data_IF_798276929772
#
_entry.id   IF_798276929772
#
_cell.length_a   1.000
_cell.length_b   1.000
_cell.length_c   1.000
_cell.angle_alpha   90.00
_cell.angle_beta   90.00
_cell.angle_gamma   90.00
#
_symmetry.space_group_name_H-M   'P 1'
#
loop_
_entity.id
_entity.type
_entity.pdbx_description
1 polymer ?
#
# COMPACT_ATOMS: atom_id res chain seq x y z
N UNK A 1 22.93 -9.86 4.13
CA UNK A 1 23.01 -8.74 3.87
C UNK A 1 23.97 -7.73 4.25
N UNK A 2 25.03 -7.96 4.99
CA UNK A 2 26.28 -7.17 4.92
C UNK A 2 27.25 -7.14 3.59
N UNK A 3 27.23 -8.19 2.95
CA UNK A 3 27.69 -8.15 1.77
C UNK A 3 27.04 -7.11 0.43
N UNK A 4 25.84 -7.16 0.50
CA UNK A 4 24.56 -6.37 -0.25
C UNK A 4 25.23 -4.86 -0.01
N UNK A 5 25.05 -4.04 1.73
CA UNK A 5 25.36 -2.80 2.33
C UNK A 5 27.26 -2.23 1.98
N UNK A 6 27.72 -3.40 1.96
CA UNK A 6 28.61 -3.08 1.64
C UNK A 6 29.04 -2.50 0.26
N UNK A 7 28.29 -3.70 -0.84
CA UNK A 7 28.70 -3.85 -2.27
C UNK A 7 28.29 -2.42 -2.81
N UNK A 8 27.09 -2.17 -1.80
CA UNK A 8 26.36 -0.65 -1.92
C UNK A 8 27.40 1.04 -2.06
N UNK A 9 28.09 0.61 -1.40
CA UNK A 9 29.07 1.86 -0.46
C UNK A 9 30.15 1.81 -1.56
N UNK A 10 30.50 0.42 -1.64
CA UNK A 10 31.81 0.88 -2.46
C UNK A 10 32.51 0.36 -3.86
N UNK A 11 30.93 -0.72 -4.34
CA UNK A 11 30.93 -0.38 -6.04
C UNK A 11 30.47 0.37 -6.62
N UNK A 12 31.41 1.13 -7.72
CA UNK A 12 31.22 2.09 -8.22
C UNK A 12 29.94 1.26 -9.48
N UNK A 13 29.89 0.43 -9.57
CA UNK A 13 28.64 0.16 -10.68
C UNK A 13 27.04 -0.03 -9.79
N UNK A 14 27.20 0.39 -8.60
CA UNK A 14 26.10 0.74 -7.89
C UNK A 14 25.77 1.77 -7.56
N UNK A 15 26.73 2.55 -7.88
CA UNK A 15 26.57 4.29 -7.54
C UNK A 15 24.90 4.72 -7.73
N UNK A 16 24.73 4.59 -8.94
CA UNK A 16 23.54 4.94 -9.26
C UNK A 16 22.06 4.33 -8.29
N UNK A 17 22.04 3.01 -8.44
CA UNK A 17 21.56 2.35 -7.20
C UNK A 17 21.34 3.09 -5.88
N UNK A 18 22.49 2.70 -5.51
CA UNK A 18 22.80 3.38 -4.09
C UNK A 18 22.26 4.95 -4.03
N UNK A 19 22.40 5.69 -5.00
CA UNK A 19 21.91 7.51 -4.52
C UNK A 19 20.50 7.16 -4.66
N UNK A 20 19.78 6.08 -5.40
CA UNK A 20 18.08 6.15 -5.42
C UNK A 20 17.68 5.37 -4.56
N UNK A 21 18.20 4.54 -3.94
CA UNK A 21 17.52 3.06 -2.67
C UNK A 21 17.21 4.66 -1.62
N UNK A 22 15.88 4.68 -1.19
CA UNK A 22 15.18 5.25 -0.18
C UNK A 22 15.50 4.17 1.15
N UNK A 23 15.03 2.69 0.87
CA UNK A 23 15.34 1.52 1.99
C UNK A 23 15.39 0.12 1.32
N UNK A 24 15.73 -0.35 2.47
CA UNK A 24 15.57 -1.72 2.08
C UNK A 24 14.15 -2.64 2.82
N UNK A 25 13.22 -2.85 2.43
CA UNK A 25 11.96 -3.61 2.91
C UNK A 25 12.37 -4.98 3.31
N UNK A 26 11.96 -5.62 4.32
CA UNK A 26 11.62 -6.54 4.77
C UNK A 26 13.30 -7.60 4.59
N UNK A 27 14.11 -7.25 4.98
CA UNK A 27 15.59 -7.63 4.65
C UNK A 27 15.83 -9.34 4.83
N UNK A 28 14.60 -9.97 5.86
CA UNK A 28 14.51 -11.18 6.45
C UNK A 28 13.26 -11.81 6.54
N UNK A 29 13.19 -13.10 6.51
CA UNK A 29 12.12 -13.83 6.29
C UNK A 29 10.99 -13.27 7.84
N UNK A 30 10.05 -13.43 8.22
CA UNK A 30 8.95 -12.75 8.89
C UNK A 30 9.46 -13.02 10.62
N UNK A 31 9.68 -14.74 10.19
CA UNK A 31 10.07 -15.29 11.52
C UNK A 31 11.25 -14.97 12.22
N UNK A 32 12.55 -14.73 11.63
CA UNK A 32 14.01 -14.37 11.62
C UNK A 32 13.76 -12.62 11.42
N UNK A 33 13.30 -11.76 11.62
CA UNK A 33 13.10 -10.07 11.22
C UNK A 33 13.64 -10.09 12.67
N UNK A 34 13.17 -10.67 13.47
CA UNK A 34 13.63 -10.52 15.47
C UNK A 34 14.85 -10.98 15.95
N UNK A 35 16.11 -11.60 14.74
CA UNK A 35 17.04 -12.38 15.43
C UNK A 35 18.08 -11.59 15.50
N UNK A 36 18.36 -10.28 14.02
CA UNK A 36 19.67 -9.20 13.56
C UNK A 36 19.27 -8.25 14.31
N UNK A 37 19.86 -7.59 14.89
CA UNK A 37 20.59 -6.01 15.11
C UNK A 37 21.26 -5.44 13.50
N UNK A 38 20.46 -4.80 13.51
CA UNK A 38 20.88 -4.18 12.21
C UNK A 38 21.23 -2.45 12.30
N UNK A 39 21.66 -1.63 13.28
CA UNK A 39 21.54 -0.75 14.06
C UNK A 39 22.92 -0.35 13.25
N UNK A 40 24.05 -0.79 13.15
CA UNK A 40 25.26 -0.61 12.29
C UNK A 40 25.47 -0.68 10.86
N UNK A 41 24.25 -1.65 10.03
CA UNK A 41 23.99 -1.45 8.93
C UNK A 41 22.91 -0.36 8.45
N UNK A 42 22.09 0.23 9.73
CA UNK A 42 21.40 1.24 9.40
C UNK A 42 22.16 2.85 9.35
N UNK A 43 22.83 3.07 9.14
CA UNK A 43 23.76 4.25 8.99
C UNK A 43 24.36 4.44 7.39
N UNK A 44 24.34 3.40 7.06
CA UNK A 44 23.88 3.37 5.04
C UNK A 44 22.98 3.69 4.56
N UNK A 45 21.81 2.95 5.09
CA UNK A 45 20.36 2.37 4.26
C UNK A 45 19.38 2.45 5.28
N UNK A 46 18.58 2.69 5.03
CA UNK A 46 17.41 2.23 5.44
C UNK A 46 16.43 1.07 6.01
N UNK A 47 16.55 0.80 6.95
CA UNK A 47 15.50 -0.46 6.74
C UNK A 47 14.19 -0.55 7.64
N UNK A 48 13.30 -1.17 6.71
CA UNK A 48 11.88 -1.19 7.11
C UNK A 48 11.25 -2.56 7.30
N UNK A 49 9.97 -2.44 8.08
CA UNK A 49 9.72 -3.79 8.34
C UNK A 49 8.30 -4.12 7.31
N UNK A 50 7.82 -5.07 6.92
CA UNK A 50 6.37 -4.96 6.22
C UNK A 50 5.85 -6.46 6.97
N UNK A 51 6.16 -7.59 6.49
CA UNK A 51 5.23 -8.90 7.02
C UNK A 51 5.57 -9.03 8.35
N UNK A 52 6.54 -8.68 8.63
CA UNK A 52 6.92 -8.96 10.53
C UNK A 52 6.24 -8.11 11.14
N UNK A 53 5.13 -6.88 10.61
CA UNK A 53 4.28 -5.99 11.05
C UNK A 53 3.13 -6.28 11.35
N UNK A 54 3.20 -7.27 12.11
CA UNK A 54 1.80 -7.99 12.94
C UNK A 54 1.27 -7.89 14.22
N UNK A 55 2.02 -7.34 14.48
CA UNK A 55 1.27 -6.42 16.06
C UNK A 55 1.21 -4.95 16.08
N UNK A 56 0.72 -4.92 17.33
CA UNK A 56 0.80 -3.49 17.70
C UNK A 56 2.46 -3.62 18.02
N UNK A 57 2.72 -3.74 18.58
CA UNK A 57 4.87 -4.17 19.11
C UNK A 57 5.53 -4.13 18.07
N UNK A 58 5.25 -4.24 16.88
CA UNK A 58 6.21 -4.85 15.78
C UNK A 58 6.74 -3.38 15.12
N UNK A 59 6.21 -2.63 15.13
CA UNK A 59 7.16 -1.28 14.86
C UNK A 59 8.05 -0.91 16.09
N UNK A 60 7.82 -0.70 17.32
CA UNK A 60 8.73 -0.23 18.41
C UNK A 60 9.86 -1.59 18.73
N UNK A 61 9.39 -2.81 18.38
CA UNK A 61 10.81 -3.55 18.58
C UNK A 61 11.45 -3.68 17.46
N UNK A 62 10.67 -3.33 16.28
CA UNK A 62 11.79 -2.98 15.06
C UNK A 62 12.92 -1.91 15.36
N UNK A 63 11.91 -0.38 15.85
CA UNK A 63 13.68 -0.02 16.68
C UNK A 63 14.53 0.41 16.93
N UNK A 64 14.24 -0.54 17.89
CA UNK A 64 15.38 -1.17 18.73
C UNK A 64 16.02 -2.03 18.17
N UNK A 65 16.14 -2.49 16.99
CA UNK A 65 16.62 -3.61 16.16
C UNK A 65 17.08 -2.59 15.18
N UNK A 66 17.22 -1.41 14.72
CA UNK A 66 17.59 -0.40 13.88
C UNK A 66 16.68 -0.13 12.71
N UNK A 67 15.35 -0.83 12.65
CA UNK A 67 14.63 -0.45 11.46
C UNK A 67 14.21 0.95 11.98
N UNK A 68 13.91 1.57 10.66
CA UNK A 68 13.34 2.91 10.31
C UNK A 68 12.28 3.15 10.22
N UNK A 69 11.45 2.03 9.06
CA UNK A 69 10.06 2.63 8.91
C UNK A 69 9.57 0.98 8.99
N UNK A 70 8.46 1.50 8.43
CA UNK A 70 6.96 0.20 8.75
C UNK A 70 6.19 -0.25 6.90
N UNK A 71 6.10 -0.76 6.66
CA UNK A 71 5.25 -0.76 5.57
C UNK A 71 3.57 -0.34 5.78
N UNK A 72 2.95 0.28 5.25
CA UNK A 72 1.22 0.28 5.92
C UNK A 72 0.18 0.01 4.14
N UNK A 73 -0.29 -0.62 5.25
CA UNK A 73 -1.52 -1.24 3.91
C UNK A 73 -2.76 -1.44 4.97
N UNK A 74 -3.41 -1.31 3.99
CA UNK A 74 -5.36 -0.77 4.60
C UNK A 74 -5.86 -2.19 5.36
N UNK A 75 -5.31 -3.92 4.73
CA UNK A 75 -5.38 -5.30 4.94
C UNK A 75 -4.60 -4.94 6.54
N UNK A 76 -3.59 -4.54 6.60
CA UNK A 76 -3.14 -4.73 8.50
C UNK A 76 -3.49 -3.94 9.30
N UNK A 77 -4.69 -3.29 9.11
CA UNK A 77 -5.65 -2.73 9.59
C UNK A 77 -4.98 -1.12 9.98
N UNK A 78 -6.31 -0.03 9.62
CA UNK A 78 -6.28 1.46 9.80
C UNK A 78 -5.62 1.91 11.29
N UNK A 79 -6.40 1.59 12.25
CA UNK A 79 -5.94 1.81 13.98
C UNK A 79 -4.28 1.70 14.11
N UNK A 80 -3.91 0.60 13.37
CA UNK A 80 -2.46 0.17 13.69
C UNK A 80 -1.62 1.09 12.50
N UNK A 81 -2.14 1.96 11.58
CA UNK A 81 -1.49 2.54 10.36
C UNK A 81 -1.35 3.65 11.27
N UNK A 82 -2.24 4.04 11.52
CA UNK A 82 -2.64 5.75 12.25
C UNK A 82 -1.34 5.64 13.44
N UNK A 83 -1.28 4.29 14.18
CA UNK A 83 -0.80 4.85 15.89
C UNK A 83 0.69 4.39 15.13
N UNK A 84 1.12 3.62 14.11
CA UNK A 84 2.69 3.87 13.68
C UNK A 84 2.84 4.89 12.91
N UNK A 85 1.80 5.49 12.08
CA UNK A 85 2.03 7.28 12.01
C UNK A 85 2.45 7.93 13.10
N UNK A 86 1.57 7.86 14.11
CA UNK A 86 1.91 8.69 15.14
C UNK A 86 3.07 8.71 15.96
N UNK A 87 3.29 7.54 15.80
CA UNK A 87 4.91 7.07 16.47
C UNK A 87 6.02 7.46 15.73
N UNK A 88 5.72 7.42 14.42
CA UNK A 88 7.20 8.45 14.08
C UNK A 88 6.96 9.49 14.20
N UNK A 89 5.91 10.10 13.92
CA UNK A 89 5.92 11.77 14.04
C UNK A 89 6.86 11.81 15.38
N UNK A 90 5.85 10.91 16.30
CA UNK A 90 6.57 11.39 18.09
C UNK A 90 8.02 11.44 18.09
N UNK A 91 8.91 9.87 17.45
CA UNK A 91 10.15 10.01 17.60
C UNK A 91 10.62 10.76 16.74
N UNK A 92 10.08 11.38 15.48
CA UNK A 92 10.64 12.13 14.87
C UNK A 92 10.77 14.12 15.40
N UNK A 93 9.74 14.16 16.20
CA UNK A 93 9.77 15.43 17.01
C UNK A 93 10.69 15.27 18.30
N UNK A 94 11.49 14.18 18.56
CA UNK A 94 12.33 13.62 19.21
C UNK A 94 13.76 13.70 18.96
N UNK A 95 14.15 14.01 17.74
CA UNK A 95 14.96 14.20 16.64
C UNK A 95 15.66 13.10 16.47
N UNK A 96 14.88 12.11 15.42
CA UNK A 96 15.19 10.73 15.22
C UNK A 96 14.34 10.90 13.46
N UNK A 97 14.60 9.77 12.81
CA UNK A 97 14.47 9.97 11.33
C UNK A 97 13.27 8.72 10.74
N UNK A 98 12.10 8.27 11.66
CA UNK A 98 11.31 7.44 11.36
C UNK A 98 10.24 7.36 10.08
N UNK A 99 9.98 6.80 9.48
CA UNK A 99 8.88 7.21 8.30
C UNK A 99 7.74 5.54 8.29
N UNK A 100 6.67 5.88 7.47
CA UNK A 100 6.10 4.71 6.97
C UNK A 100 6.33 4.93 5.63
N UNK A 101 6.41 3.56 4.87
CA UNK A 101 5.97 3.54 3.41
C UNK A 101 4.59 2.98 3.12
N UNK A 102 4.44 2.49 1.83
CA UNK A 102 3.04 2.29 1.69
C UNK A 102 3.23 1.43 0.42
N UNK A 103 2.29 0.64 0.27
CA UNK A 103 1.60 -0.38 -0.89
C UNK A 103 0.29 -0.38 -1.09
N UNK A 104 0.06 -0.71 -2.41
CA UNK A 104 -1.14 -1.95 -2.73
C UNK A 104 -1.00 -3.20 -3.13
N UNK A 105 -1.31 -3.93 -1.85
CA UNK A 105 -1.50 -5.56 -1.87
C UNK A 105 -2.16 -5.91 -2.29
N UNK A 106 -3.64 -5.16 -3.19
CA UNK A 106 -4.81 -5.68 -3.34
C UNK A 106 -4.46 -6.32 -4.78
N UNK A 107 -5.21 -7.43 -4.87
CA UNK A 107 -5.36 -8.18 -6.27
C UNK A 107 -6.54 -7.95 -6.53
N UNK A 108 -7.40 -7.02 -6.13
CA UNK A 108 -8.79 -6.88 -6.26
C UNK A 108 -8.66 -5.23 -6.58
N UNK A 109 -9.40 -4.83 -8.09
CA UNK A 109 -9.77 -3.60 -7.96
C UNK A 109 -11.15 -3.15 -7.19
N UNK A 110 -11.73 -1.62 -7.65
CA UNK A 110 -12.68 -1.00 -6.52
C UNK A 110 -12.25 -1.02 -4.93
N UNK A 111 -12.91 -0.99 -3.93
CA UNK A 111 -12.97 -0.67 -2.54
C UNK A 111 -11.56 -0.89 -2.34
N UNK A 112 -10.72 -2.44 -2.28
CA UNK A 112 -9.53 -2.65 -1.65
C UNK A 112 -8.59 -1.62 -2.02
N UNK A 113 -8.64 -1.49 -3.66
CA UNK A 113 -7.35 -0.34 -4.07
C UNK A 113 -7.45 1.32 -3.53
N UNK A 114 -8.88 1.58 -3.25
CA UNK A 114 -9.57 3.16 -2.57
C UNK A 114 -9.03 2.91 -1.18
N UNK A 115 -9.49 1.98 -0.79
CA UNK A 115 -8.58 2.20 1.07
C UNK A 115 -7.44 2.06 0.86
N UNK A 116 -6.50 1.60 0.68
CA UNK A 116 -4.95 2.18 0.01
C UNK A 116 -4.42 2.87 -0.23
N UNK A 117 -4.85 3.24 -0.82
CA UNK A 117 -4.77 5.06 -1.91
C UNK A 117 -4.91 5.89 -1.30
N UNK A 118 -6.29 6.09 -0.50
CA UNK A 118 -6.82 6.98 0.75
C UNK A 118 -5.98 6.53 2.18
N UNK A 119 -5.62 5.85 2.03
CA UNK A 119 -4.61 5.70 3.58
C UNK A 119 -3.06 6.18 2.97
N UNK A 120 -2.70 6.06 1.62
CA UNK A 120 -1.11 6.99 1.38
C UNK A 120 -1.49 8.14 1.36
N UNK A 121 -2.68 8.95 0.96
CA UNK A 121 -2.94 10.22 1.26
C UNK A 121 -3.25 11.09 2.24
N UNK A 122 -3.76 9.58 3.13
CA UNK A 122 -4.26 10.53 4.74
C UNK A 122 -2.68 10.41 5.35
N UNK A 123 -1.65 9.68 4.99
CA UNK A 123 -0.59 9.95 5.57
C UNK A 123 0.59 11.18 4.86
N UNK A 124 -0.41 11.19 4.44
CA UNK A 124 0.78 12.44 3.08
C UNK A 124 1.69 11.88 2.46
N UNK A 125 1.98 10.55 2.70
CA UNK A 125 3.44 9.82 1.62
C UNK A 125 3.17 10.32 0.30
N UNK A 126 4.39 10.36 -0.02
CA UNK A 126 4.90 10.49 -1.53
C UNK A 126 5.32 9.50 -2.47
N UNK A 127 5.53 8.42 -1.72
CA UNK A 127 5.56 6.91 -2.52
C UNK A 127 4.75 6.18 -2.23
N UNK A 128 4.82 5.38 -2.93
CA UNK A 128 3.90 4.21 -2.98
C UNK A 128 4.01 3.07 -3.96
N UNK A 129 4.23 1.69 -3.22
CA UNK A 129 4.63 0.76 -4.37
C UNK A 129 3.12 0.20 -4.97
N UNK A 130 3.33 -0.24 -6.23
CA UNK A 130 1.95 -0.23 -6.67
C UNK A 130 2.37 -2.08 -7.44
N UNK A 131 1.65 -2.87 -6.69
CA UNK A 131 1.72 -4.11 -7.02
C UNK A 131 0.22 -4.74 -7.33
N UNK A 132 -1.04 -4.90 -6.45
CA UNK A 132 -1.85 -5.97 -6.57
C UNK A 132 -2.43 -5.58 -7.41
N UNK A 133 -2.64 -4.08 -8.06
CA UNK A 133 -3.90 -3.80 -9.36
C UNK A 133 -3.41 -3.98 -10.49
N UNK A 134 -2.10 -3.31 -10.77
CA UNK A 134 -1.55 -4.02 -12.26
C UNK A 134 -1.05 -5.26 -12.47
N UNK A 135 -1.25 -6.20 -11.26
CA UNK A 135 -0.95 -7.24 -11.84
C UNK A 135 -1.84 -8.01 -12.30
N UNK A 136 -2.91 -7.77 -11.58
CA UNK A 136 -4.21 -8.50 -12.33
C UNK A 136 -5.22 -7.60 -13.18
N UNK A 137 -4.57 -6.18 -14.07
CA UNK A 137 -4.99 -5.43 -15.13
C UNK A 137 -5.87 -4.84 -14.43
N UNK A 138 -6.19 -4.34 -13.35
CA UNK A 138 -7.00 -3.64 -12.91
C UNK A 138 -8.72 -3.65 -13.04
N UNK A 139 -10.10 -3.76 -13.71
CA UNK A 139 -11.34 -4.55 -13.73
C UNK A 139 -11.39 -5.25 -14.98
N UNK A 140 -10.28 -6.32 -15.06
CA UNK A 140 -10.53 -6.72 -16.43
C UNK A 140 -11.25 -7.72 -16.06
N UNK A 141 -11.40 -8.20 -15.15
CA UNK A 141 -12.07 -9.50 -14.06
C UNK A 141 -13.50 -9.23 -13.79
N UNK A 142 -13.70 -8.05 -13.91
CA UNK A 142 -14.73 -6.88 -13.02
C UNK A 142 -16.20 -7.14 -14.46
N UNK A 143 -17.37 -7.01 -13.99
CA UNK A 143 -18.16 -7.48 -14.75
C UNK A 143 -18.62 -5.22 -15.52
N UNK A 144 -18.75 -5.45 -17.00
CA UNK A 144 -18.74 -3.89 -17.46
C UNK A 144 -19.44 -2.75 -16.57
N UNK A 145 -20.58 -3.35 -15.96
CA UNK A 145 -21.04 -2.58 -15.51
C UNK A 145 -20.48 -1.63 -14.20
N UNK A 146 -19.95 -2.61 -13.30
CA UNK A 146 -19.57 -2.22 -12.29
C UNK A 146 -18.20 -1.25 -12.16
N UNK A 147 -17.30 -1.85 -13.25
CA UNK A 147 -16.21 -1.33 -13.85
C UNK A 147 -16.26 0.30 -13.92
N UNK A 148 -17.73 0.43 -14.96
CA UNK A 148 -18.18 1.62 -15.26
C UNK A 148 -18.68 2.40 -14.06
N UNK A 149 -19.40 1.97 -13.12
CA UNK A 149 -19.49 3.08 -12.17
C UNK A 149 -18.83 3.01 -11.33
N UNK A 150 -17.32 2.58 -10.79
CA UNK A 150 -16.06 2.84 -10.47
C UNK A 150 -15.45 4.18 -10.90
N UNK A 151 -15.39 4.33 -12.29
CA UNK A 151 -14.91 4.98 -13.28
C UNK A 151 -15.81 6.12 -13.37
N UNK A 152 -16.71 6.32 -12.83
CA UNK A 152 -17.85 6.97 -13.09
C UNK A 152 -17.98 8.02 -11.94
N UNK A 153 -18.09 7.04 -10.83
CA UNK A 153 -18.03 7.83 -9.26
C UNK A 153 -15.85 8.51 -9.13
N UNK A 154 -15.20 7.70 -9.86
CA UNK A 154 -14.03 8.18 -9.40
C UNK A 154 -13.03 8.43 -10.57
N UNK A 155 -13.50 9.26 -11.62
CA UNK A 155 -13.20 9.54 -12.69
C UNK A 155 -11.65 10.52 -12.26
N UNK A 156 -11.46 11.00 -11.77
CA UNK A 156 -10.22 11.84 -11.26
C UNK A 156 -8.98 10.36 -10.94
N UNK A 157 -9.52 9.32 -10.55
CA UNK A 157 -8.74 8.46 -9.88
C UNK A 157 -8.31 6.98 -10.59
N UNK A 158 -9.32 6.71 -11.87
CA UNK A 158 -9.63 5.96 -13.04
C UNK A 158 -9.62 6.48 -14.11
N UNK A 159 -9.44 5.57 -15.06
CA UNK A 159 -9.66 5.85 -16.29
C UNK A 159 -9.76 4.57 -17.53
N UNK A 160 -10.14 4.70 -18.69
CA UNK A 160 -10.41 3.35 -19.71
C UNK A 160 -9.21 4.09 -20.40
N UNK A 161 -8.04 2.14 -20.60
CA UNK A 161 -6.57 2.24 -21.08
C UNK A 161 -7.11 0.77 -22.13
N UNK A 162 -7.19 0.71 -23.12
CA UNK A 162 -7.08 -0.68 -24.09
C UNK A 162 -8.40 -0.79 -23.40
N UNK A 163 -9.41 -0.40 -23.63
CA UNK A 163 -10.97 -0.96 -22.54
C UNK A 163 -11.09 -1.43 -21.67
N UNK A 164 -10.08 -1.15 -20.58
CA UNK A 164 -10.43 -1.75 -19.48
C UNK A 164 -10.35 -0.59 -18.16
N UNK A 165 -10.49 -0.78 -17.39
CA UNK A 165 -10.40 0.73 -16.63
C UNK A 165 -9.30 0.20 -15.63
N UNK A 166 -8.78 1.07 -14.90
CA UNK A 166 -7.55 0.98 -14.59
C UNK A 166 -7.26 2.35 -13.77
N UNK A 167 -6.31 2.54 -12.55
CA UNK A 167 -6.25 3.33 -12.11
C UNK A 167 -5.37 4.47 -13.18
N UNK A 168 -5.45 5.47 -12.99
CA UNK A 168 -4.62 6.66 -13.93
C UNK A 168 -3.49 7.15 -12.86
N UNK A 169 -2.32 6.53 -13.49
CA UNK A 169 -1.32 7.12 -13.24
C UNK A 169 -0.55 8.30 -14.30
N UNK A 170 -0.70 9.35 -13.96
CA UNK A 170 -0.07 10.65 -15.01
C UNK A 170 1.12 11.48 -14.10
N UNK A 171 2.45 11.24 -14.88
CA UNK A 171 3.53 11.57 -14.31
C UNK A 171 4.08 10.97 -12.94
N UNK A 172 3.65 9.28 -12.67
CA UNK A 172 3.81 9.07 -11.68
C UNK A 172 3.20 9.35 -10.50
N UNK A 173 2.10 10.34 -10.70
CA UNK A 173 1.18 10.32 -10.07
C UNK A 173 -0.39 9.87 -9.39
N UNK A 174 -1.07 9.93 -8.66
CA UNK A 174 -2.20 9.03 -8.69
C UNK A 174 -3.05 10.40 -7.96
N UNK A 175 -4.16 11.00 -8.41
CA UNK A 175 -5.09 11.80 -8.12
C UNK A 175 -6.33 11.07 -7.39
N UNK A 176 -6.17 11.45 -6.11
CA UNK A 176 -6.73 10.78 -4.93
C UNK A 176 -8.52 11.73 -4.20
N UNK A 177 -8.40 13.07 -4.65
CA UNK A 177 -9.46 13.84 -4.10
C UNK A 177 -10.77 13.16 -3.98
N UNK A 178 -11.14 12.14 -4.96
CA UNK A 178 -12.63 11.58 -5.02
C UNK A 178 -12.88 10.82 -4.19
N UNK A 179 -11.32 10.21 -3.35
CA UNK A 179 -11.73 9.63 -2.08
C UNK A 179 -11.78 10.36 -0.98
N UNK A 180 -12.25 11.26 -0.88
CA UNK A 180 -12.08 12.43 0.23
C UNK A 180 -14.33 12.05 0.55
N UNK A 181 -14.47 10.77 0.95
CA UNK A 181 -16.20 10.61 1.07
C UNK A 181 -16.17 10.08 2.33
N UNK A 182 -17.35 10.07 3.08
CA UNK A 182 -17.41 9.25 4.10
C UNK A 182 -17.33 8.09 3.68
N UNK A 183 -17.37 6.84 5.08
CA UNK A 183 -16.89 5.34 4.72
C UNK A 183 -15.70 4.74 4.02
N UNK A 184 -15.81 4.12 2.85
CA UNK A 184 -15.03 3.15 2.45
C UNK A 184 -14.06 3.98 1.48
N UNK A 185 -13.65 5.33 1.58
CA UNK A 185 -13.30 6.31 0.00
C UNK A 185 -13.62 5.96 -0.85
N UNK A 186 -15.19 5.47 -0.89
CA UNK A 186 -15.91 5.32 -2.18
C UNK A 186 -17.36 6.20 -2.14
N UNK A 187 -17.67 6.48 -3.22
CA UNK A 187 -18.96 7.21 -3.35
C UNK A 187 -20.18 6.65 -3.67
N UNK A 188 -19.61 5.12 -4.59
CA UNK A 188 -20.82 3.93 -4.57
C UNK A 188 -21.41 3.74 -3.41
N UNK A 189 -22.69 3.25 -3.68
CA UNK A 189 -23.65 2.83 -2.94
C UNK A 189 -23.66 1.41 -2.81
N UNK A 190 -23.81 0.66 -1.75
CA UNK A 190 -23.18 -1.22 -1.52
C UNK A 190 -24.00 -1.97 -2.87
N UNK A 191 -25.27 -1.21 -3.04
CA UNK A 191 -26.33 -2.08 -4.44
C UNK A 191 -25.17 -1.64 -5.90
N UNK A 192 -24.98 -0.78 -5.77
CA UNK A 192 -23.50 -0.06 -7.15
C UNK A 192 -22.46 -1.20 -7.30
N UNK A 193 -22.40 -1.93 -6.10
CA UNK A 193 -21.11 -3.07 -5.64
C UNK A 193 -21.13 -4.45 -6.11
N UNK A 194 -20.91 -4.97 -6.56
CA UNK A 194 -21.26 -6.79 -6.95
C UNK A 194 -22.06 -6.81 -7.90
N UNK A 195 -22.50 -8.33 -7.94
CA UNK A 195 -23.22 -8.97 -9.17
C UNK A 195 -24.64 -8.39 -8.75
N UNK A 196 -25.04 -7.73 -9.43
CA UNK A 196 -26.66 -7.36 -9.70
C UNK A 196 -27.25 -8.77 -10.05
N UNK A 197 -28.03 -8.60 -9.12
CA UNK A 197 -28.49 -10.13 -8.60
C UNK A 197 -29.69 -9.85 -9.74
N UNK A 198 -29.99 -10.72 -10.98
CA UNK A 198 -30.78 -10.76 -11.44
C UNK A 198 -32.11 -11.06 -10.84
N UNK A 199 -33.03 -11.10 -10.44
CA UNK A 199 -33.62 -11.38 -9.96
C UNK A 199 -34.67 -12.45 -10.53
N UNK A 200 -33.57 -13.96 -10.54
CA UNK A 200 -34.41 -14.91 -10.77
C UNK A 200 -35.81 -15.12 -9.94
N UNK A 201 -36.77 -14.61 -11.06
CA UNK A 201 -38.42 -15.02 -10.86
C UNK A 201 -38.35 -16.53 -10.61
N UNK A 202 -38.47 -17.23 -9.31
CA UNK A 202 -38.90 -17.99 -8.92
C UNK A 202 -40.26 -18.26 -9.43
N UNK A 203 -40.48 -18.98 -10.72
CA UNK A 203 -42.19 -18.81 -10.63
C UNK A 203 -41.83 -20.35 -10.28
N UNK A 204 -42.75 -20.22 -8.95
CA UNK A 204 -43.50 -21.44 -8.08
C UNK A 204 -43.99 -22.29 -9.33
N UNK A 205 -43.82 -23.45 -9.68
CA UNK A 205 -45.08 -23.96 -10.35
C UNK A 205 -45.40 -25.00 -8.87
N UNK A 206 -46.97 -24.60 -8.54
CA UNK A 206 -47.24 -25.60 -7.49
C UNK A 206 -48.34 -26.17 -9.09
N UNK A 207 -48.39 -27.30 -8.44
CA UNK A 207 -49.06 -28.73 -9.23
C UNK A 207 -49.30 -29.66 -7.84
#
# INVERSE_FOLDING_TARGET
LDTLVKALQTDTALEALAARLLYIEQPFARENTWNFDLRSLATTVAFIIDEADDSYDAFPRAKILGYRGVSSKSCKGLYKSLLNGARAACWNKAGEDFFISAEDLTCQAGLAVQQDNALVAFHGLKHAERNGHHYVDGFANTPALEAGSFLAAHSDLYEKSDGIVRLAVRDGTIATESLAVPGFACALQPGDIGPHNEKHDIKEHVT
#
